data_IF_821845928218
#
_entry.id   IF_821845928218
#
_cell.length_a   1.000
_cell.length_b   1.000
_cell.length_c   1.000
_cell.angle_alpha   90.00
_cell.angle_beta   90.00
_cell.angle_gamma   90.00
#
_symmetry.space_group_name_H-M   'P 1'
#
loop_
_entity.id
_entity.type
_entity.pdbx_description
1 polymer ?
#
# COMPACT_ATOMS: atom_id res chain seq x y z
N UNK A 1 13.03 2.84 24.29
CA UNK A 1 12.35 3.80 24.83
C UNK A 1 10.65 3.98 24.02
N UNK A 2 10.07 3.68 24.71
CA UNK A 2 8.60 3.63 23.86
C UNK A 2 8.17 5.10 24.17
N UNK A 3 8.33 6.01 23.09
CA UNK A 3 7.65 7.21 23.04
C UNK A 3 6.25 7.19 23.02
N UNK A 4 5.72 7.20 23.93
CA UNK A 4 3.86 7.28 23.80
C UNK A 4 3.18 8.22 23.01
N UNK A 5 3.86 9.36 22.87
CA UNK A 5 3.78 10.30 21.90
C UNK A 5 3.90 10.27 20.52
N UNK A 6 5.10 9.65 20.17
CA UNK A 6 4.90 9.36 18.82
C UNK A 6 4.18 8.24 18.13
N UNK A 7 3.49 7.47 19.00
CA UNK A 7 2.10 6.49 18.60
C UNK A 7 0.61 7.16 18.41
N UNK A 8 0.71 8.33 19.40
CA UNK A 8 -0.54 9.29 19.21
C UNK A 8 -0.09 10.07 17.67
N UNK A 9 0.91 10.90 17.52
CA UNK A 9 1.42 11.39 16.53
C UNK A 9 0.63 10.57 15.06
N UNK A 10 1.19 9.56 14.89
CA UNK A 10 1.05 8.32 13.88
C UNK A 10 -0.49 8.24 14.15
N UNK A 11 -1.19 7.91 14.83
CA UNK A 11 -3.03 7.79 14.93
C UNK A 11 -3.36 9.41 14.20
N UNK A 12 -2.97 10.59 14.67
CA UNK A 12 -3.30 11.35 14.58
C UNK A 12 -3.15 11.69 12.81
N UNK A 13 -1.93 11.33 12.67
CA UNK A 13 -1.89 11.53 10.72
C UNK A 13 -2.53 10.72 10.30
N UNK A 14 -3.31 9.20 10.82
CA UNK A 14 -3.65 8.82 10.11
C UNK A 14 -5.51 9.39 10.16
N UNK A 15 -5.62 9.71 11.14
CA UNK A 15 -7.11 10.27 10.84
C UNK A 15 -7.08 10.97 10.04
N UNK A 16 -6.49 12.28 10.09
CA UNK A 16 -6.32 13.35 9.06
C UNK A 16 -6.15 12.84 8.00
N UNK A 17 -5.50 11.96 7.52
CA UNK A 17 -5.16 11.66 5.79
C UNK A 17 -6.87 10.68 5.66
N UNK A 18 -7.35 10.06 6.67
CA UNK A 18 -8.67 9.28 5.76
C UNK A 18 -9.62 10.33 5.78
N UNK A 19 -9.80 11.79 7.05
CA UNK A 19 -10.54 12.54 6.48
C UNK A 19 -9.97 13.57 5.41
N UNK A 20 -9.30 13.47 5.32
CA UNK A 20 -8.76 14.02 4.07
C UNK A 20 -9.19 13.83 2.58
N UNK A 21 -9.05 12.28 2.72
CA UNK A 21 -9.43 11.39 1.45
C UNK A 21 -10.76 11.06 1.17
N UNK A 22 -11.64 10.77 2.51
CA UNK A 22 -13.21 11.27 2.55
C UNK A 22 -14.09 12.74 1.59
N UNK A 23 -12.58 13.40 1.71
CA UNK A 23 -13.65 14.87 1.70
C UNK A 23 -12.87 14.90 0.02
N UNK A 24 -11.71 14.49 -0.60
CA UNK A 24 -11.95 14.28 -1.66
C UNK A 24 -12.55 13.23 -2.49
N UNK A 25 -13.17 12.46 -2.04
CA UNK A 25 -14.43 11.65 -1.93
C UNK A 25 -15.43 12.27 -2.66
N UNK A 26 -15.60 13.12 -1.90
CA UNK A 26 -16.85 14.04 -1.36
C UNK A 26 -16.58 15.11 -2.60
N UNK A 27 -15.47 15.53 -2.73
CA UNK A 27 -15.45 16.59 -3.77
C UNK A 27 -15.62 16.12 -5.50
N UNK A 28 -15.27 14.22 -5.39
CA UNK A 28 -15.94 13.49 -6.71
C UNK A 28 -17.07 13.95 -7.07
N UNK A 29 -18.34 13.76 -6.24
CA UNK A 29 -19.60 13.94 -6.57
C UNK A 29 -20.11 15.68 -6.80
N UNK A 30 -19.09 16.17 -5.65
CA UNK A 30 -19.78 17.67 -6.11
C UNK A 30 -19.36 18.43 -7.59
N UNK A 31 -17.69 17.74 -7.53
CA UNK A 31 -17.43 18.48 -9.10
C UNK A 31 -18.23 18.15 -10.09
N UNK A 32 -18.56 16.99 -10.31
CA UNK A 32 -19.38 16.00 -11.14
C UNK A 32 -21.10 16.68 -11.66
N UNK A 33 -21.81 16.81 -9.91
CA UNK A 33 -22.76 17.42 -10.03
C UNK A 33 -23.01 18.46 -10.44
N UNK A 34 -21.92 19.92 -9.90
CA UNK A 34 -21.78 21.08 -10.89
C UNK A 34 -21.80 20.63 -11.85
N UNK A 35 -20.97 20.00 -12.90
CA UNK A 35 -20.66 20.03 -14.39
C UNK A 35 -21.54 19.30 -14.11
N UNK A 36 -22.76 18.81 -14.15
CA UNK A 36 -24.11 18.27 -15.04
C UNK A 36 -24.78 19.83 -14.63
N UNK A 37 -24.70 20.55 -13.97
CA UNK A 37 -25.78 21.67 -13.13
C UNK A 37 -26.82 21.24 -12.52
N UNK A 38 -26.28 19.90 -11.63
CA UNK A 38 -27.30 19.64 -10.77
C UNK A 38 -26.82 20.61 -9.26
N UNK A 39 -28.22 20.83 -8.42
CA UNK A 39 -27.79 22.00 -7.12
C UNK A 39 -27.17 21.05 -6.22
N UNK A 40 -26.25 21.63 -5.92
CA UNK A 40 -25.15 20.64 -4.26
C UNK A 40 -26.14 21.89 -3.22
N UNK A 41 -26.19 21.40 -2.35
CA UNK A 41 -26.69 22.39 -1.43
C UNK A 41 -25.80 22.57 -0.19
N UNK A 42 -25.44 21.47 -0.05
CA UNK A 42 -24.49 20.98 1.28
C UNK A 42 -23.10 20.63 1.01
N UNK A 43 -21.66 21.12 1.25
CA UNK A 43 -20.57 20.31 1.13
C UNK A 43 -19.65 20.06 2.66
N UNK A 44 -19.68 19.28 3.58
CA UNK A 44 -19.54 19.12 5.19
C UNK A 44 -18.59 18.15 5.06
N UNK A 45 -17.30 18.10 6.49
CA UNK A 45 -16.62 17.36 6.73
C UNK A 45 -17.92 16.87 8.24
N UNK A 46 -17.69 15.94 8.72
CA UNK A 46 -18.48 15.64 9.68
C UNK A 46 -20.22 15.70 9.86
N UNK A 47 -20.51 15.24 10.82
CA UNK A 47 -21.91 15.17 11.45
C UNK A 47 -22.58 15.78 12.25
N UNK A 48 -23.25 16.21 12.83
CA UNK A 48 -24.18 16.96 13.39
C UNK A 48 -24.19 18.03 13.93
N UNK A 49 -24.15 18.80 14.95
CA UNK A 49 -24.32 20.19 14.99
C UNK A 49 -23.53 20.89 13.67
N UNK A 50 -23.58 22.59 13.46
CA UNK A 50 -22.40 23.21 12.62
C UNK A 50 -21.48 23.68 13.51
N UNK A 51 -20.33 23.28 13.56
CA UNK A 51 -19.44 24.28 13.96
C UNK A 51 -18.89 25.41 13.36
N UNK A 52 -18.70 25.37 11.74
CA UNK A 52 -18.55 26.61 11.04
C UNK A 52 -19.15 26.06 10.03
N UNK A 53 -19.51 27.17 8.84
CA UNK A 53 -19.82 27.27 7.48
C UNK A 53 -19.60 28.46 6.92
N UNK A 54 -19.67 28.80 5.58
CA UNK A 54 -19.29 29.48 4.60
C UNK A 54 -20.28 29.13 2.87
N UNK A 55 -21.00 30.47 2.96
CA UNK A 55 -21.37 30.07 1.64
C UNK A 55 -20.94 30.65 0.43
N UNK A 56 -20.98 29.76 -0.14
CA UNK A 56 -20.30 30.01 -2.15
C UNK A 56 -21.04 29.72 -2.57
N UNK A 57 -21.91 30.45 -3.59
CA UNK A 57 -22.88 30.33 -5.02
C UNK A 57 -23.80 30.07 -3.65
N UNK A 58 -24.39 28.88 -4.49
CA UNK A 58 -25.46 27.96 -4.07
C UNK A 58 -25.52 26.80 -2.66
N UNK A 59 -23.97 26.67 -2.28
CA UNK A 59 -23.46 25.52 -1.92
C UNK A 59 -22.70 25.90 -0.11
N UNK A 60 -23.18 25.38 0.67
CA UNK A 60 -22.77 25.72 1.72
C UNK A 60 -21.65 24.80 2.37
N UNK A 61 -20.33 24.84 2.65
CA UNK A 61 -19.27 24.60 3.00
C UNK A 61 -18.98 24.76 4.29
N UNK A 62 -18.38 23.75 4.81
CA UNK A 62 -18.09 23.81 6.21
C UNK A 62 -17.51 22.64 6.60
N UNK A 63 -17.58 22.87 8.32
CA UNK A 63 -17.22 21.35 9.69
C UNK A 63 -18.22 21.57 10.45
N UNK A 64 -18.85 20.05 11.28
CA UNK A 64 -19.43 19.79 11.88
C UNK A 64 -18.57 19.20 13.38
N UNK A 65 -19.59 18.85 14.04
CA UNK A 65 -19.07 18.59 15.44
C UNK A 65 -18.29 17.13 15.70
N UNK A 66 -18.60 16.17 14.84
CA UNK A 66 -18.79 14.49 14.91
C UNK A 66 -17.90 14.61 13.65
N UNK A 67 -16.63 14.72 13.56
CA UNK A 67 -15.73 14.20 12.03
C UNK A 67 -15.60 12.87 11.76
N UNK A 68 -16.68 12.16 11.59
CA UNK A 68 -17.10 10.55 11.48
C UNK A 68 -16.99 10.00 9.90
N UNK A 69 -16.95 11.21 9.25
CA UNK A 69 -16.97 11.14 7.45
C UNK A 69 -17.20 12.42 6.81
N UNK A 70 -17.42 13.11 5.71
CA UNK A 70 -18.46 13.65 4.73
C UNK A 70 -19.49 13.71 4.21
N UNK A 71 -19.82 14.81 3.69
CA UNK A 71 -20.99 14.20 2.75
C UNK A 71 -21.39 15.92 2.01
N UNK A 72 -21.41 15.46 0.94
CA UNK A 72 -22.31 15.97 -0.39
C UNK A 72 -23.70 15.96 -0.50
N UNK A 73 -24.41 17.02 -0.19
CA UNK A 73 -25.78 17.14 -0.49
C UNK A 73 -26.66 17.43 -1.84
N UNK A 74 -26.37 16.73 -2.83
CA UNK A 74 -26.86 16.93 -4.18
C UNK A 74 -29.10 16.82 -4.12
N UNK A 75 -29.65 18.15 -4.55
CA UNK A 75 -30.69 18.12 -4.20
C UNK A 75 -31.62 17.15 -5.65
N UNK A 76 -32.26 15.77 -4.87
CA UNK A 76 -33.40 15.18 -5.60
C UNK A 76 -32.38 13.99 -5.57
N UNK A 77 -31.97 13.82 -4.86
CA UNK A 77 -31.43 12.23 -4.61
C UNK A 77 -32.12 11.09 -4.13
N UNK A 78 -33.75 11.78 -3.92
CA UNK A 78 -34.70 10.96 -3.31
C UNK A 78 -35.93 11.45 -4.65
N UNK A 79 -36.63 11.01 -5.04
CA UNK A 79 -37.82 11.19 -6.01
C UNK A 79 -39.28 12.08 -4.74
N UNK A 80 -38.92 11.67 -3.30
CA UNK A 80 -39.39 12.05 -2.95
C UNK A 80 -39.06 13.12 -1.68
N UNK A 81 -38.41 13.78 -1.98
CA UNK A 81 -37.32 15.29 -1.61
C UNK A 81 -38.54 16.22 -2.24
N UNK A 82 -39.09 16.98 -1.18
CA UNK A 82 -39.71 18.42 -1.28
C UNK A 82 -38.87 19.47 -1.65
N UNK A 83 -38.62 19.40 -3.24
CA UNK A 83 -37.70 20.50 -3.71
C UNK A 83 -38.27 22.28 -3.81
N UNK A 84 -37.91 23.11 -3.73
CA UNK A 84 -38.29 24.35 -4.16
C UNK A 84 -38.49 24.32 -6.04
N UNK A 85 -39.85 25.17 -6.32
CA UNK A 85 -40.27 24.76 -7.57
C UNK A 85 -39.31 25.53 -9.00
N UNK A 86 -38.18 26.10 -8.05
CA UNK A 86 -37.33 26.42 -9.23
C UNK A 86 -36.06 25.82 -9.34
N UNK A 87 -35.74 25.19 -8.54
CA UNK A 87 -34.81 23.77 -8.43
C UNK A 87 -35.34 22.26 -9.32
N UNK A 88 -36.71 22.02 -9.05
CA UNK A 88 -37.38 20.93 -9.66
C UNK A 88 -36.49 20.24 -10.75
N UNK A 89 -36.01 21.19 -11.81
CA UNK A 89 -35.69 21.24 -13.27
C UNK A 89 -33.79 20.34 -12.66
N UNK A 90 -33.45 21.11 -11.77
CA UNK A 90 -32.20 20.39 -11.72
C UNK A 90 -31.96 19.01 -10.85
N UNK A 91 -32.73 18.05 -10.04
CA UNK A 91 -33.12 17.69 -9.18
C UNK A 91 -32.21 16.45 -10.10
N UNK A 92 -31.48 15.35 -9.36
CA UNK A 92 -30.36 14.63 -9.39
C UNK A 92 -31.44 13.31 -9.93
N UNK A 93 -32.69 13.06 -10.01
CA UNK A 93 -33.49 11.81 -9.93
C UNK A 93 -33.86 12.25 -11.91
N UNK A 94 -33.84 13.77 -11.95
CA UNK A 94 -34.13 14.02 -13.42
C UNK A 94 -33.20 13.91 -14.43
N UNK A 95 -31.97 12.85 -14.06
CA UNK A 95 -30.77 13.85 -15.03
C UNK A 95 -30.96 12.08 -15.48
N UNK A 96 -30.31 12.28 -16.76
CA UNK A 96 -29.85 11.13 -17.59
C UNK A 96 -29.12 9.60 -16.92
N UNK A 97 -29.63 8.38 -17.01
CA UNK A 97 -28.76 7.59 -16.29
C UNK A 97 -27.41 7.80 -15.92
N UNK A 98 -26.29 7.98 -17.62
CA UNK A 98 -25.40 8.38 -17.60
C UNK A 98 -24.46 8.81 -16.85
N UNK A 99 -25.71 9.98 -17.01
CA UNK A 99 -24.82 11.26 -15.52
C UNK A 99 -24.92 10.88 -14.43
N UNK A 100 -25.90 10.22 -13.80
CA UNK A 100 -25.81 9.74 -12.56
C UNK A 100 -25.35 8.71 -12.07
N UNK A 101 -24.88 7.70 -12.67
CA UNK A 101 -23.72 6.96 -12.26
C UNK A 101 -22.64 7.52 -12.81
N UNK A 102 -22.06 8.60 -13.38
CA UNK A 102 -20.65 9.73 -13.49
C UNK A 102 -21.00 10.03 -12.37
N UNK A 103 -21.82 10.82 -11.51
CA UNK A 103 -21.63 11.30 -10.55
C UNK A 103 -21.71 10.47 -9.15
N UNK A 104 -22.44 9.56 -9.21
CA UNK A 104 -22.02 8.47 -7.89
C UNK A 104 -20.90 7.84 -8.22
N UNK A 105 -20.46 7.41 -9.04
CA UNK A 105 -18.93 6.39 -8.81
C UNK A 105 -17.90 7.64 -9.41
N UNK A 106 -17.97 8.98 -9.35
CA UNK A 106 -16.98 10.14 -9.03
C UNK A 106 -15.87 10.27 -7.99
N UNK A 107 -16.41 9.56 -6.83
CA UNK A 107 -16.17 9.70 -5.43
C UNK A 107 -14.58 8.57 -5.38
N UNK A 108 -15.57 7.03 -6.19
CA UNK A 108 -14.89 6.04 -6.18
C UNK A 108 -13.68 6.36 -6.94
N UNK A 109 -13.27 6.87 -7.95
CA UNK A 109 -12.79 7.27 -9.16
C UNK A 109 -11.70 8.25 -8.46
N UNK A 110 -12.25 9.38 -7.69
CA UNK A 110 -10.91 10.16 -7.18
C UNK A 110 -10.32 9.42 -5.93
N UNK A 111 -10.52 8.33 -5.26
CA UNK A 111 -10.30 7.51 -4.72
C UNK A 111 -8.96 6.58 -5.18
N UNK A 112 -9.11 6.53 -6.36
CA UNK A 112 -8.51 5.55 -6.69
C UNK A 112 -7.14 6.14 -7.78
N UNK A 113 -7.33 7.99 -7.86
CA UNK A 113 -6.21 9.02 -8.34
C UNK A 113 -5.49 8.87 -7.62
N UNK A 114 -5.96 9.57 -6.10
CA UNK A 114 -5.68 9.67 -4.68
C UNK A 114 -4.61 8.73 -4.56
N UNK A 115 -5.18 7.23 -4.37
CA UNK A 115 -4.04 6.31 -4.29
C UNK A 115 -2.69 6.23 -5.12
N UNK A 116 -3.11 6.47 -6.57
CA UNK A 116 -2.48 6.33 -7.49
C UNK A 116 -1.19 7.61 -7.47
N UNK A 117 -1.57 8.56 -7.23
CA UNK A 117 -0.78 9.78 -6.87
C UNK A 117 0.14 9.27 -5.93
N UNK A 118 -0.93 9.23 -4.76
CA UNK A 118 0.41 8.77 -3.33
C UNK A 118 1.52 8.01 -3.61
N UNK A 119 0.95 7.13 -4.43
CA UNK A 119 1.99 5.89 -4.89
C UNK A 119 3.18 6.58 -5.84
N UNK A 120 3.18 7.41 -6.66
CA UNK A 120 3.86 8.46 -7.12
C UNK A 120 4.31 8.92 -6.36
N UNK A 121 4.52 9.72 -5.31
CA UNK A 121 5.17 10.70 -4.72
C UNK A 121 5.86 9.63 -3.77
N UNK A 122 5.09 8.23 -3.27
CA UNK A 122 5.98 7.37 -2.70
C UNK A 122 7.39 7.01 -3.64
N UNK A 123 7.47 6.14 -4.96
CA UNK A 123 8.02 5.96 -5.46
C UNK A 123 9.55 7.01 -6.15
N UNK A 124 9.13 7.93 -6.52
CA UNK A 124 9.48 9.11 -7.40
C UNK A 124 10.61 10.06 -5.91
N UNK A 125 9.58 10.74 -4.94
CA UNK A 125 9.91 11.39 -4.00
C UNK A 125 10.43 10.88 -2.78
N UNK A 126 9.76 10.02 -2.22
CA UNK A 126 10.26 9.23 -0.81
C UNK A 126 11.18 8.03 -0.53
N UNK A 127 10.93 7.10 -2.17
CA UNK A 127 11.22 5.93 -1.86
C UNK A 127 11.22 4.86 -1.08
N UNK A 128 11.45 3.58 -1.23
CA UNK A 128 11.32 2.52 -0.74
C UNK A 128 12.65 1.97 -0.36
N UNK A 129 11.91 1.11 0.77
CA UNK A 129 13.56 0.06 1.27
C UNK A 129 13.16 -1.17 0.37
N UNK A 130 14.77 -1.24 -0.35
CA UNK A 130 14.75 -1.85 -1.02
C UNK A 130 16.23 -3.01 -0.89
N UNK A 131 16.06 -4.02 -1.31
CA UNK A 131 17.59 -4.70 -1.31
C UNK A 131 18.36 -4.19 -2.53
N UNK A 132 19.67 -3.81 -2.21
CA UNK A 132 20.37 -3.24 -3.09
C UNK A 132 21.38 -4.04 -3.58
N UNK A 133 22.55 -4.04 -4.28
CA UNK A 133 23.30 -5.15 -4.83
C UNK A 133 24.41 -4.76 -4.57
N UNK A 134 24.91 -4.11 -3.10
CA UNK A 134 25.77 -4.45 -1.93
C UNK A 134 25.67 -5.26 -1.30
N UNK A 135 26.46 -6.03 -1.20
CA UNK A 135 26.88 -7.35 0.40
C UNK A 135 26.89 -6.56 1.37
N UNK A 136 25.87 -7.07 2.39
CA UNK A 136 25.83 -6.16 3.88
C UNK A 136 26.89 -7.21 4.59
N UNK A 137 26.60 -8.58 4.62
CA UNK A 137 27.33 -9.20 5.54
C UNK A 137 27.49 -10.78 4.37
N UNK A 138 28.66 -11.68 4.71
CA UNK A 138 28.82 -12.74 4.02
C UNK A 138 28.44 -13.83 4.94
N UNK A 139 27.87 -14.55 5.15
CA UNK A 139 27.31 -16.09 6.04
C UNK A 139 28.69 -17.10 5.93
N UNK A 140 29.22 -16.96 7.50
CA UNK A 140 30.56 -17.29 7.18
C UNK A 140 30.35 -19.12 6.88
N UNK A 141 29.13 -20.14 7.46
CA UNK A 141 29.13 -21.09 7.04
C UNK A 141 28.03 -21.75 6.59
N UNK A 142 27.79 -22.93 6.36
CA UNK A 142 26.45 -23.65 5.76
C UNK A 142 26.14 -24.00 7.31
N UNK A 143 24.72 -23.78 7.63
CA UNK A 143 24.08 -24.05 8.97
C UNK A 143 23.04 -25.59 8.11
N UNK A 144 22.89 -26.54 8.55
CA UNK A 144 22.09 -27.66 8.66
C UNK A 144 20.51 -26.96 9.33
N UNK A 145 20.19 -25.97 9.68
CA UNK A 145 19.19 -25.61 10.55
C UNK A 145 18.39 -24.97 9.05
N UNK A 146 16.40 -25.48 9.23
CA UNK A 146 15.94 -24.95 8.16
C UNK A 146 15.47 -23.29 8.63
N UNK A 147 15.86 -23.10 9.68
CA UNK A 147 15.33 -21.52 10.41
C UNK A 147 16.34 -20.70 10.84
N UNK A 148 16.76 -19.78 9.76
CA UNK A 148 17.16 -18.76 9.90
C UNK A 148 18.93 -18.84 10.31
N UNK A 149 19.32 -18.11 9.61
CA UNK A 149 20.91 -17.23 9.82
C UNK A 149 21.30 -17.30 11.28
N UNK A 150 22.24 -17.76 11.75
CA UNK A 150 22.59 -17.58 13.15
C UNK A 150 24.22 -17.32 12.87
N UNK A 151 24.96 -16.68 13.39
CA UNK A 151 26.25 -16.90 12.92
C UNK A 151 27.01 -17.30 14.25
N UNK A 152 26.30 -17.78 14.69
CA UNK A 152 26.67 -18.38 16.16
C UNK A 152 27.04 -19.74 16.45
N UNK A 153 27.06 -20.48 15.27
CA UNK A 153 27.22 -21.75 15.21
C UNK A 153 28.14 -22.33 14.35
N UNK A 154 29.01 -21.65 13.86
CA UNK A 154 30.04 -22.50 12.99
C UNK A 154 31.20 -22.39 13.74
N UNK A 155 31.95 -23.99 13.69
CA UNK A 155 32.72 -24.74 14.21
C UNK A 155 33.88 -24.57 13.02
N UNK A 156 35.16 -24.53 13.80
CA UNK A 156 36.60 -25.04 12.98
C UNK A 156 36.56 -26.08 12.28
N UNK A 157 35.23 -26.85 12.07
CA UNK A 157 35.15 -28.26 11.18
C UNK A 157 33.23 -27.83 10.06
N UNK A 158 32.66 -26.31 10.28
CA UNK A 158 31.89 -26.20 9.45
C UNK A 158 32.68 -25.86 8.36
N UNK A 159 31.36 -26.52 7.18
CA UNK A 159 31.55 -25.97 5.69
C UNK A 159 31.44 -24.76 5.06
N UNK A 160 32.37 -24.08 4.75
CA UNK A 160 31.80 -22.66 4.65
C UNK A 160 31.02 -22.54 3.24
N UNK A 161 30.54 -21.07 3.42
CA UNK A 161 29.57 -20.94 2.51
C UNK A 161 30.25 -20.74 1.12
N UNK A 162 29.77 -20.80 0.04
CA UNK A 162 29.96 -20.53 -1.39
C UNK A 162 30.60 -19.32 -1.55
N UNK A 163 29.93 -18.21 -0.97
CA UNK A 163 30.59 -16.65 -1.27
C UNK A 163 31.61 -16.41 -0.14
N UNK A 164 31.72 -17.38 1.17
CA UNK A 164 33.05 -16.98 2.05
C UNK A 164 33.86 -18.34 1.37
N UNK A 165 34.11 -19.17 0.53
CA UNK A 165 35.02 -20.10 0.21
C UNK A 165 35.45 -18.66 -1.12
N UNK A 166 34.42 -18.77 -2.16
CA UNK A 166 35.30 -17.89 -2.83
C UNK A 166 35.91 -16.12 -2.77
N UNK A 167 35.61 -16.02 -1.87
CA UNK A 167 36.31 -14.55 -1.52
C UNK A 167 35.55 -13.23 -1.36
N UNK A 168 33.66 -13.48 -1.62
CA UNK A 168 33.14 -12.55 -1.56
C UNK A 168 33.46 -11.64 -0.22
N UNK A 169 33.57 -10.16 -0.08
CA UNK A 169 33.27 -9.73 1.20
C UNK A 169 32.08 -8.73 1.52
N UNK A 170 31.92 -8.10 2.65
CA UNK A 170 30.82 -7.36 2.81
C UNK A 170 31.30 -5.92 2.81
N UNK A 171 30.76 -5.39 1.73
CA UNK A 171 30.49 -3.76 1.23
C UNK A 171 31.31 -4.34 -0.54
N UNK A 172 31.14 -5.42 -0.90
CA UNK A 172 31.26 -5.64 -2.46
C UNK A 172 29.67 -4.95 -2.62
N UNK A 173 29.74 -4.42 -3.95
CA UNK A 173 28.62 -3.86 -4.92
C UNK A 173 28.50 -5.08 -5.96
N UNK A 174 27.75 -6.18 -6.20
CA UNK A 174 27.97 -6.58 -7.22
C UNK A 174 27.22 -6.02 -8.75
N UNK A 175 28.10 -5.57 -9.69
CA UNK A 175 27.84 -5.39 -10.60
C UNK A 175 26.80 -6.18 -11.92
N UNK A 176 27.37 -7.56 -12.16
CA UNK A 176 26.78 -8.23 -13.34
C UNK A 176 27.06 -10.08 -12.66
N UNK A 177 26.06 -10.70 -12.99
CA UNK A 177 26.43 -12.25 -13.06
C UNK A 177 26.45 -12.92 -14.50
N UNK A 178 27.23 -13.70 -14.61
CA UNK A 178 27.69 -14.20 -15.99
C UNK A 178 27.54 -13.63 -16.88
N UNK A 179 28.02 -12.05 -16.63
CA UNK A 179 27.34 -10.75 -17.82
C UNK A 179 26.71 -10.26 -17.89
N UNK A 180 25.35 -10.34 -17.19
CA UNK A 180 24.37 -10.14 -17.45
C UNK A 180 24.32 -8.78 -16.06
N UNK A 181 23.94 -7.79 -16.70
CA UNK A 181 23.65 -6.63 -15.40
C UNK A 181 22.34 -6.68 -15.51
N UNK A 182 22.33 -5.85 -13.98
CA UNK A 182 20.67 -5.72 -13.58
C UNK A 182 20.74 -4.27 -12.16
N UNK A 183 20.05 -3.92 -12.38
CA UNK A 183 19.73 -2.82 -11.66
C UNK A 183 18.80 -3.57 -10.40
N UNK A 184 17.96 -4.37 -10.48
CA UNK A 184 17.02 -5.46 -9.33
C UNK A 184 17.93 -6.70 -9.45
N UNK A 185 18.31 -6.79 -7.68
CA UNK A 185 18.61 -7.83 -7.11
C UNK A 185 17.95 -8.88 -7.29
N UNK A 186 16.47 -9.01 -7.51
CA UNK A 186 15.40 -10.05 -8.16
C UNK A 186 16.33 -11.08 -9.08
N UNK A 187 16.60 -10.32 -9.89
CA UNK A 187 17.30 -11.14 -11.60
C UNK A 187 18.64 -11.91 -11.12
N UNK A 188 19.49 -11.32 -9.92
CA UNK A 188 20.77 -11.84 -9.67
C UNK A 188 20.52 -13.16 -8.88
N UNK A 189 19.49 -13.21 -7.88
CA UNK A 189 18.52 -14.06 -7.14
C UNK A 189 17.87 -15.01 -7.87
N UNK A 190 17.53 -15.04 -8.76
CA UNK A 190 17.05 -16.31 -10.15
C UNK A 190 18.61 -16.74 -10.73
N UNK A 191 19.22 -15.95 -10.83
CA UNK A 191 20.62 -16.71 -11.48
C UNK A 191 21.27 -17.25 -10.47
N UNK A 192 21.11 -16.87 -9.12
CA UNK A 192 21.80 -17.99 -8.50
C UNK A 192 20.96 -18.89 -8.44
N UNK A 193 19.85 -18.97 -8.02
CA UNK A 193 18.96 -20.48 -7.82
C UNK A 193 19.08 -21.25 -8.66
N UNK A 194 19.05 -20.81 -10.08
CA UNK A 194 19.23 -21.60 -11.10
C UNK A 194 20.47 -22.73 -11.50
N UNK A 195 21.70 -22.18 -10.88
CA UNK A 195 23.39 -22.44 -10.46
C UNK A 195 23.20 -23.12 -10.02
N UNK A 196 22.42 -23.94 -9.43
CA UNK A 196 23.10 -25.13 -8.04
C UNK A 196 24.26 -25.69 -8.74
N UNK A 197 25.66 -26.13 -7.96
CA UNK A 197 26.48 -26.97 -8.63
C UNK A 197 26.97 -26.51 -9.78
N UNK A 198 26.78 -24.95 -10.26
CA UNK A 198 27.48 -24.39 -11.76
C UNK A 198 28.03 -23.46 -11.28
N UNK A 199 28.87 -23.45 -11.94
CA UNK A 199 29.87 -21.79 -11.66
C UNK A 199 29.73 -20.32 -12.51
N UNK A 200 29.21 -19.52 -11.59
CA UNK A 200 28.43 -18.07 -11.74
C UNK A 200 30.11 -17.03 -11.68
N UNK A 201 30.10 -16.44 -12.49
CA UNK A 201 31.19 -15.52 -12.49
C UNK A 201 30.49 -13.99 -11.97
N UNK A 202 31.00 -13.82 -11.00
CA UNK A 202 29.98 -12.52 -9.85
C UNK A 202 31.37 -11.34 -10.34
N UNK A 203 31.05 -10.46 -11.19
CA UNK A 203 31.67 -8.87 -11.43
C UNK A 203 31.15 -8.12 -9.92
N UNK A 204 32.01 -7.91 -9.02
CA UNK A 204 31.74 -7.05 -8.04
C UNK A 204 32.87 -5.48 -8.02
N UNK A 205 32.31 -4.47 -6.90
CA UNK A 205 33.56 -3.62 -7.38
C UNK A 205 33.33 -3.15 -5.55
N UNK A 206 34.80 -3.08 -5.74
CA UNK A 206 35.61 -3.32 -4.35
C UNK A 206 36.22 -2.13 -4.25
N UNK A 207 36.39 -1.53 -3.34
CA UNK A 207 37.31 -0.32 -3.11
C UNK A 207 37.41 0.61 -4.68
N UNK A 208 36.68 0.77 -5.82
CA UNK A 208 36.68 1.21 -6.94
C UNK A 208 37.09 0.04 -7.64
N UNK A 209 37.65 -0.93 -7.47
CA UNK A 209 38.10 -1.89 -8.72
C UNK A 209 37.28 -2.97 -9.10
N UNK A 210 36.70 -3.04 -10.20
CA UNK A 210 36.18 -4.57 -10.64
C UNK A 210 36.83 -5.63 -10.75
N UNK A 211 36.57 -6.83 -9.82
CA UNK A 211 36.49 -7.95 -9.70
C UNK A 211 35.89 -8.65 -10.15
N UNK A 212 36.35 -10.40 -10.94
CA UNK A 212 35.60 -11.21 -11.54
C UNK A 212 35.96 -12.58 -10.83
N UNK A 213 34.59 -12.88 -9.89
CA UNK A 213 35.14 -13.51 -8.56
C UNK A 213 34.29 -14.68 -9.14
N UNK A 214 35.05 -16.26 -9.49
CA UNK A 214 34.03 -17.31 -9.95
C UNK A 214 33.30 -18.15 -8.48
N UNK A 215 32.27 -18.02 -8.37
CA UNK A 215 31.55 -19.21 -7.49
C UNK A 215 31.03 -20.07 -7.52
N UNK A 216 30.73 -21.32 -7.15
CA UNK A 216 29.75 -22.18 -7.36
C UNK A 216 28.94 -22.19 -6.18
N UNK A 217 27.60 -22.19 -6.83
CA UNK A 217 26.10 -22.15 -5.74
C UNK A 217 26.23 -23.37 -4.94
N UNK A 218 26.00 -23.29 -3.87
CA UNK A 218 25.81 -24.78 -3.27
C UNK A 218 24.06 -25.55 -3.29
N UNK A 219 24.11 -26.63 -3.59
CA UNK A 219 22.84 -27.31 -3.52
C UNK A 219 21.96 -27.23 -2.29
N UNK A 220 20.78 -26.62 -2.26
CA UNK A 220 20.02 -26.35 -1.13
C UNK A 220 18.46 -27.06 -1.41
N UNK A 221 17.80 -27.88 -0.97
CA UNK A 221 16.19 -28.03 -1.23
C UNK A 221 15.31 -27.08 -0.87
N UNK A 222 14.62 -26.50 -1.10
CA UNK A 222 13.19 -25.46 -0.91
C UNK A 222 12.30 -26.04 -1.46
N UNK A 223 11.05 -26.35 -0.48
CA UNK A 223 10.04 -26.52 -1.25
C UNK A 223 9.73 -27.95 -2.18
N UNK A 224 10.78 -29.05 -1.89
CA UNK A 224 11.38 -30.10 -3.18
C UNK A 224 11.97 -29.86 -4.15
N UNK A 225 12.46 -28.61 -4.63
CA UNK A 225 12.95 -28.29 -5.54
C UNK A 225 14.57 -27.58 -5.03
N UNK A 226 15.31 -28.00 -5.78
CA UNK A 226 17.15 -28.32 -5.64
C UNK A 226 17.26 -26.68 -6.56
N UNK A 227 17.62 -25.84 -5.35
CA UNK A 227 18.23 -24.36 -5.55
C UNK A 227 19.70 -24.06 -5.59
N UNK A 228 20.11 -23.23 -6.20
CA UNK A 228 21.48 -22.73 -5.68
C UNK A 228 21.00 -21.48 -4.89
N UNK A 229 22.41 -21.78 -3.63
CA UNK A 229 22.78 -20.73 -2.19
C UNK A 229 24.38 -20.39 -2.48
N UNK A 230 24.18 -18.83 -2.12
CA UNK A 230 26.02 -18.45 -1.83
C UNK A 230 26.22 -18.37 -0.55
N UNK A 231 25.31 -17.51 0.27
CA UNK A 231 25.42 -17.36 1.43
C UNK A 231 25.64 -15.76 1.55
N UNK A 232 25.13 -14.94 0.94
CA UNK A 232 24.84 -13.52 1.34
C UNK A 232 23.84 -12.76 1.72
N UNK A 233 24.10 -11.75 2.40
CA UNK A 233 22.68 -10.56 2.82
C UNK A 233 23.05 -9.80 2.52
N UNK A 234 22.01 -9.01 1.41
CA UNK A 234 22.48 -7.51 0.91
C UNK A 234 21.65 -7.14 2.15
N UNK A 235 22.71 -5.68 1.50
CA UNK A 235 22.38 -4.18 2.52
C UNK A 235 21.21 -3.55 1.83
N UNK A 236 20.31 -3.60 2.49
CA UNK A 236 19.18 -2.87 2.44
C UNK A 236 19.25 -1.41 2.43
N UNK A 237 18.53 -0.85 1.27
CA UNK A 237 18.75 0.47 1.18
C UNK A 237 17.74 1.36 0.95
N UNK A 238 17.90 2.90 0.12
CA UNK A 238 16.32 3.31 -0.41
C UNK A 238 16.63 3.55 -1.89
N UNK A 239 15.49 3.19 -2.30
CA UNK A 239 14.95 2.79 -4.08
C UNK A 239 14.61 4.16 -4.47
N UNK A 240 14.79 5.38 -4.67
CA UNK A 240 14.36 5.94 -5.67
C UNK A 240 14.14 5.46 -6.70
N UNK A 241 12.64 6.20 -7.52
CA UNK A 241 12.97 5.95 -8.99
C UNK A 241 12.52 7.23 -9.64
N UNK A 242 13.26 7.23 -11.21
CA UNK A 242 12.74 8.02 -11.95
C UNK A 242 11.38 8.35 -12.15
N UNK A 243 10.96 9.85 -12.51
CA UNK A 243 9.51 9.91 -12.55
C UNK A 243 8.72 9.17 -13.54
N UNK A 244 9.09 8.65 -14.59
CA UNK A 244 9.19 8.04 -15.83
C UNK A 244 8.64 6.33 -14.78
N UNK A 245 9.33 5.93 -14.52
CA UNK A 245 9.73 4.75 -14.04
C UNK A 245 8.28 4.56 -12.44
N UNK A 246 8.60 5.75 -11.48
CA UNK A 246 7.82 5.63 -10.58
C UNK A 246 6.14 5.59 -10.91
N UNK A 247 5.74 6.30 -12.28
CA UNK A 247 4.61 6.26 -12.85
C UNK A 247 4.50 4.74 -13.42
N UNK A 248 5.23 4.14 -13.76
CA UNK A 248 4.75 3.15 -14.21
C UNK A 248 4.92 1.63 -13.53
N UNK A 249 5.56 1.72 -12.19
CA UNK A 249 5.67 0.80 -11.07
C UNK A 249 4.60 1.61 -10.20
N UNK A 250 3.89 2.71 -10.16
CA UNK A 250 2.42 3.26 -9.60
C UNK A 250 1.21 2.52 -10.29
N UNK A 251 1.55 2.52 -12.03
CA UNK A 251 0.66 2.05 -11.58
C UNK A 251 0.02 0.37 -11.96
N UNK A 252 1.29 0.02 -12.14
CA UNK A 252 1.24 -2.07 -11.66
C UNK A 252 0.67 -2.08 -10.26
N UNK A 253 1.38 -1.58 -9.48
CA UNK A 253 0.61 -1.78 -7.71
C UNK A 253 -0.45 -1.47 -7.76
N UNK A 254 -1.25 0.05 -8.11
CA UNK A 254 -2.33 0.17 -8.30
C UNK A 254 -3.21 -1.34 -8.82
N UNK A 255 -3.01 -1.61 -9.59
CA UNK A 255 -3.44 -2.71 -10.68
C UNK A 255 -3.56 -4.13 -9.29
N UNK A 256 -2.37 -4.50 -8.61
CA UNK A 256 -1.94 -5.12 -8.00
C UNK A 256 -2.72 -5.11 -6.63
N UNK A 257 -3.01 -3.40 -6.51
CA UNK A 257 -3.80 -3.38 -5.17
C UNK A 257 -5.46 -3.65 -5.49
N UNK A 258 -5.89 -3.07 -6.78
CA UNK A 258 -7.25 -3.02 -7.55
C UNK A 258 -7.71 -4.42 -7.18
N UNK A 259 -7.06 -5.35 -7.91
CA UNK A 259 -7.29 -7.04 -8.11
C UNK A 259 -7.11 -7.98 -6.35
N UNK A 260 -6.40 -7.96 -5.76
CA UNK A 260 -6.20 -7.95 -3.72
C UNK A 260 -7.55 -7.61 -3.17
N UNK A 261 -7.78 -5.84 -3.44
CA UNK A 261 -9.47 -5.48 -3.13
C UNK A 261 -10.63 -6.44 -3.31
N UNK A 262 -10.86 -6.42 -4.66
CA UNK A 262 -12.07 -7.05 -5.24
C UNK A 262 -11.75 -8.49 -4.80
N UNK A 263 -10.67 -9.60 -4.71
CA UNK A 263 -10.34 -11.22 -3.84
C UNK A 263 -10.49 -10.57 -3.14
N UNK A 264 -10.43 -10.07 -1.93
CA UNK A 264 -10.49 -9.92 -0.85
C UNK A 264 -12.07 -9.50 -0.11
N UNK A 265 -12.53 -8.59 -0.79
CA UNK A 265 -14.04 -8.92 -0.99
C UNK A 265 -14.83 -9.63 -1.16
N UNK A 266 -14.94 -10.63 -2.20
CA UNK A 266 -15.03 -11.84 -2.53
C UNK A 266 -15.11 -12.99 -1.77
N UNK A 267 -14.01 -12.89 -0.94
CA UNK A 267 -13.74 -13.83 -0.07
C UNK A 267 -14.06 -13.28 1.48
N UNK A 268 -14.63 -12.44 1.78
CA UNK A 268 -15.17 -11.97 2.93
C UNK A 268 -16.25 -12.68 3.40
N UNK A 269 -17.18 -13.21 2.61
CA UNK A 269 -17.97 -13.93 3.72
C UNK A 269 -17.69 -15.36 4.24
N UNK A 270 -16.57 -15.90 4.04
CA UNK A 270 -15.58 -17.29 4.29
C UNK A 270 -15.60 -16.67 5.17
N UNK A 271 -14.63 -15.41 5.66
CA UNK A 271 -13.64 -15.38 6.66
C UNK A 271 -14.64 -14.72 7.97
N UNK A 272 -15.35 -14.22 7.33
CA UNK A 272 -16.33 -13.75 8.44
C UNK A 272 -16.80 -14.82 9.87
N UNK A 273 -16.40 -16.37 9.90
CA UNK A 273 -17.00 -16.87 10.64
C UNK A 273 -15.37 -16.99 11.68
N UNK A 274 -14.81 -16.86 11.22
CA UNK A 274 -13.10 -16.99 11.75
C UNK A 274 -12.82 -15.75 12.41
N UNK A 275 -13.78 -14.37 12.13
CA UNK A 275 -13.35 -13.31 12.61
C UNK A 275 -14.38 -12.95 13.57
N UNK A 276 -15.56 -13.79 14.12
CA UNK A 276 -17.22 -13.71 15.28
C UNK A 276 -16.13 -14.48 16.04
N UNK A 277 -15.63 -15.99 15.74
CA UNK A 277 -15.05 -16.66 17.07
C UNK A 277 -13.16 -15.73 16.91
N UNK A 278 -12.75 -14.71 16.72
CA UNK A 278 -11.33 -14.19 17.28
C UNK A 278 -12.07 -12.76 17.94
N UNK A 279 -12.80 -12.41 17.70
CA UNK A 279 -13.93 -10.88 18.15
C UNK A 279 -14.48 -11.36 19.36
N UNK A 280 -14.99 -11.82 20.06
CA UNK A 280 -16.10 -12.97 20.77
C UNK A 280 -15.92 -14.48 21.12
N UNK A 281 -14.70 -15.10 20.74
CA UNK A 281 -14.22 -16.07 21.87
C UNK A 281 -13.22 -16.02 22.16
N UNK A 282 -11.99 -17.00 22.48
CA UNK A 282 -10.89 -16.91 22.98
C UNK A 282 -9.78 -17.64 21.83
N UNK A 283 -9.80 -17.14 20.71
CA UNK A 283 -9.32 -17.82 19.48
C UNK A 283 -8.15 -15.88 19.16
N UNK A 284 -6.82 -16.76 19.21
CA UNK A 284 -6.00 -15.74 19.04
C UNK A 284 -6.16 -15.03 17.36
N UNK A 285 -6.26 -13.92 17.60
CA UNK A 285 -6.41 -12.85 16.19
C UNK A 285 -5.07 -13.62 15.13
N UNK A 286 -5.83 -13.72 14.57
CA UNK A 286 -4.67 -13.87 13.01
C UNK A 286 -3.95 -13.07 12.58
N UNK A 287 -2.47 -12.97 12.33
CA UNK A 287 -1.89 -11.62 12.00
C UNK A 287 -1.99 -11.35 10.73
N UNK A 288 -2.64 -12.47 9.66
CA UNK A 288 -3.23 -12.19 8.14
C UNK A 288 -4.73 -12.11 8.25
N UNK A 289 -5.00 -11.73 9.18
CA UNK A 289 -6.68 -11.54 8.98
C UNK A 289 -7.20 -10.55 8.70
N UNK A 290 -8.45 -9.96 8.75
CA UNK A 290 -8.96 -8.78 8.42
C UNK A 290 -8.61 -7.89 9.36
N UNK A 291 -8.28 -6.73 8.77
CA UNK A 291 -7.98 -5.68 9.85
C UNK A 291 -8.97 -4.58 9.24
N UNK A 292 -9.24 -3.99 10.01
CA UNK A 292 -10.75 -2.82 10.40
C UNK A 292 -9.47 -1.15 10.39
N UNK A 293 -10.44 -0.60 10.80
CA UNK A 293 -9.68 0.94 10.33
C UNK A 293 -9.30 1.06 12.18
N UNK A 294 -9.81 0.65 12.99
CA UNK A 294 -9.37 0.68 13.86
C UNK A 294 -7.84 -0.20 13.97
N UNK A 295 -7.60 -1.16 13.52
CA UNK A 295 -6.02 -2.18 12.93
C UNK A 295 -5.43 -1.24 12.52
N UNK A 296 -5.95 -0.47 11.18
CA UNK A 296 -4.53 0.00 10.17
C UNK A 296 -4.19 1.40 11.61
N UNK A 297 -5.53 1.73 12.22
CA UNK A 297 -5.03 3.01 13.10
C UNK A 297 -3.84 2.62 14.11
N UNK A 298 -3.66 1.44 14.60
CA UNK A 298 -2.53 0.84 15.62
C UNK A 298 -1.67 0.40 14.47
N UNK A 299 -1.52 -0.22 13.76
CA UNK A 299 -0.35 -0.24 12.71
C UNK A 299 0.51 1.01 12.44
N UNK A 300 -0.63 2.44 11.87
CA UNK A 300 0.55 3.43 11.74
C UNK A 300 0.50 3.95 12.95
N UNK A 301 0.18 4.23 14.30
CA UNK A 301 0.69 4.13 15.59
C UNK A 301 1.70 3.16 15.52
N UNK A 302 1.86 2.38 15.79
CA UNK A 302 2.93 1.03 16.00
C UNK A 302 3.87 1.60 15.06
N UNK A 303 4.17 1.83 13.63
CA UNK A 303 5.06 2.44 12.93
C UNK A 303 5.88 3.85 13.06
N UNK A 304 4.84 5.00 13.62
CA UNK A 304 5.26 5.76 14.29
C UNK A 304 6.48 6.25 15.40
N UNK A 305 5.58 5.01 16.61
CA UNK A 305 6.17 4.47 17.19
C UNK A 305 7.75 3.52 17.16
N UNK A 306 7.80 2.62 16.45
CA UNK A 306 9.25 1.79 16.20
C UNK A 306 10.16 2.41 15.96
N UNK A 307 11.44 2.27 16.76
CA UNK A 307 12.66 2.97 16.78
C UNK A 307 13.59 2.59 16.09
N UNK A 308 13.16 1.43 15.25
CA UNK A 308 14.69 0.43 14.44
C UNK A 308 14.47 1.33 13.20
N UNK A 309 13.09 1.79 12.98
CA UNK A 309 12.64 2.75 11.37
C UNK A 309 12.98 3.92 11.16
N UNK A 310 13.51 3.83 10.61
CA UNK A 310 14.22 5.70 10.23
C UNK A 310 13.17 6.42 9.91
N UNK A 311 13.24 7.76 9.71
CA UNK A 311 11.66 8.64 9.40
C UNK A 311 11.16 8.69 8.22
N UNK A 312 12.12 8.48 7.48
CA UNK A 312 11.87 8.09 5.96
C UNK A 312 10.67 6.96 5.82
N UNK A 313 11.34 6.18 6.68
CA UNK A 313 10.93 4.69 6.47
C UNK A 313 9.72 4.37 6.92
N UNK A 314 9.52 5.40 8.47
CA UNK A 314 8.14 5.57 8.78
C UNK A 314 7.03 6.39 7.39
N UNK A 315 7.89 7.35 7.01
CA UNK A 315 6.77 7.97 6.01
C UNK A 315 6.68 6.96 4.81
N UNK A 316 7.41 6.06 4.13
CA UNK A 316 6.64 5.26 2.87
C UNK A 316 5.73 4.25 3.36
N UNK A 317 6.26 3.74 4.86
CA UNK A 317 4.85 2.58 5.21
C UNK A 317 3.94 3.19 5.29
N UNK A 318 3.56 4.63 5.83
CA UNK A 318 2.35 5.59 6.17
C UNK A 318 1.87 5.83 4.65
N UNK A 319 2.80 5.84 3.46
CA UNK A 319 2.02 6.49 2.60
C UNK A 319 1.30 5.31 1.68
N UNK A 320 2.11 3.83 1.99
CA UNK A 320 1.70 2.63 1.24
C UNK A 320 0.25 2.36 2.26
N UNK A 321 0.07 2.67 2.96
CA UNK A 321 -1.04 2.39 4.17
C UNK A 321 -2.19 3.17 3.65
N UNK A 322 -1.84 4.62 3.61
CA UNK A 322 -3.02 5.17 2.77
C UNK A 322 -3.42 5.58 1.42
N UNK A 323 -2.32 4.89 0.33
CA UNK A 323 -2.77 4.72 -0.85
C UNK A 323 -3.58 3.34 -1.04
N UNK A 324 -2.87 2.13 -0.11
CA UNK A 324 -3.97 0.94 0.16
C UNK A 324 -5.01 0.74 0.09
N UNK A 325 -5.63 2.21 1.68
CA UNK A 325 -7.01 2.00 1.71
C UNK A 325 -7.57 2.94 1.21
N UNK A 326 -6.88 3.57 0.44
CA UNK A 326 -7.86 4.59 -0.68
C UNK A 326 -8.30 3.88 -2.11
N UNK A 327 -7.44 2.76 -2.44
CA UNK A 327 -7.59 1.58 -3.47
C UNK A 327 -8.86 0.64 -2.96
N UNK A 328 -8.82 0.51 -1.98
CA UNK A 328 -9.67 -0.24 -1.24
C UNK A 328 -11.34 0.51 -0.85
N UNK A 329 -10.88 1.33 -0.35
CA UNK A 329 -12.51 2.10 0.06
C UNK A 329 -13.04 2.82 -1.30
N UNK A 330 -12.13 2.59 -2.60
CA UNK A 330 -13.07 2.76 -3.33
C UNK A 330 -13.45 1.74 -4.73
N UNK A 331 -12.82 0.73 -4.27
CA UNK A 331 -13.70 -0.67 -4.77
C UNK A 331 -14.67 -1.36 -4.16
N UNK A 332 -14.68 -0.91 -2.47
CA UNK A 332 -15.78 -0.90 -1.62
C UNK A 332 -16.84 -0.11 -2.11
N UNK A 333 -16.40 1.30 -2.06
CA UNK A 333 -18.03 2.04 -2.26
C UNK A 333 -18.39 1.56 -3.82
N UNK A 334 -17.62 1.28 -4.04
CA UNK A 334 -18.94 0.70 -5.45
C UNK A 334 -19.39 -0.73 -5.62
N UNK A 335 -19.63 -1.44 -4.53
CA UNK A 335 -20.39 -2.52 -4.23
C UNK A 335 -21.65 -2.64 -3.72
N UNK A 336 -22.62 -3.06 -4.66
CA UNK A 336 -24.21 -2.52 -4.95
C UNK A 336 -24.73 -2.59 -3.86
N UNK A 337 -24.49 -2.08 -2.98
CA UNK A 337 -25.25 -2.28 -0.97
C UNK A 337 -25.18 -0.73 -0.89
N UNK A 338 -26.43 -0.67 -0.38
CA UNK A 338 -26.88 0.27 0.12
C UNK A 338 -26.45 0.69 1.97
N UNK A 339 -25.43 1.62 2.36
CA UNK A 339 -25.94 2.98 1.73
C UNK A 339 -24.64 3.26 0.73
N UNK A 340 -24.04 2.58 0.41
CA UNK A 340 -22.62 2.99 -0.59
C UNK A 340 -23.14 3.78 -1.95
N UNK A 341 -22.23 4.51 -2.56
CA UNK A 341 -22.46 4.75 -4.13
C UNK A 341 -22.93 3.86 -4.50
N UNK A 342 -22.42 2.36 -5.02
CA UNK A 342 -22.49 1.26 -5.65
C UNK A 342 -23.88 0.91 -5.61
N UNK A 343 -24.69 0.59 -4.63
CA UNK A 343 -25.63 0.87 -4.10
C UNK A 343 -26.46 1.38 -4.86
N UNK A 344 -26.30 3.30 -4.61
CA UNK A 344 -27.00 4.00 -5.09
C UNK A 344 -27.34 3.74 -6.78
N UNK A 345 -25.68 3.66 -7.52
CA UNK A 345 -26.06 3.20 -8.90
C UNK A 345 -26.58 2.45 -9.64
N UNK A 346 -26.64 1.20 -8.62
CA UNK A 346 -27.67 -0.13 -8.83
C UNK A 346 -29.08 0.25 -9.04
N UNK A 347 -29.78 1.10 -7.46
CA UNK A 347 -31.03 1.74 -8.14
C UNK A 347 -31.34 2.44 -8.85
N UNK A 348 -30.27 3.74 -9.24
CA UNK A 348 -30.09 4.50 -10.46
C UNK A 348 -30.75 4.16 -12.23
N UNK A 349 -30.06 2.83 -12.19
CA UNK A 349 -30.28 2.10 -13.70
C UNK A 349 -31.64 1.23 -13.44
#
# INVERSE_FOLDING_TARGET
>A
MNFPGLGILGVLAFVVALLFSVMVHEAGHYLTAKKFHMRVTEFFLGFGTRLWSFQRGETEFGIKAIPAGGYCRISGMSVNEELPEADKHRAFYLASVPKRLIVLGAGSFLHFVLGFLILVILFAGVGVTAVTKTIDQVVPCVSNSSSGISDSSCTATSIPTPAKAAGLLAGDEVISMNGKESDNWVDYTTIIRESARKEVIIAVMRNGERLLIPVTPAARTLNGKEIGYLGIINKLGNKKENPIKAVSSSVRITGDLLQNSITSLFALPTKIPALVRQTFGNEERDPQGLVGVDGVARVSAQTASEPSLESREKVATFLIIIASLNIFVGVFNLLPLLPLDGGHMAVAI
#
